data_IF_843001129932
#
_entry.id   IF_843001129932
#
_cell.length_a   1.000
_cell.length_b   1.000
_cell.length_c   1.000
_cell.angle_alpha   90.00
_cell.angle_beta   90.00
_cell.angle_gamma   90.00
#
_symmetry.space_group_name_H-M   'P 1'
#
loop_
_entity.id
_entity.type
_entity.pdbx_description
1 polymer ?
#
# COMPACT_ATOMS: atom_id res chain seq x y z
N UNK A 1 -15.62 -33.54 21.22
CA UNK A 1 -15.03 -32.24 21.67
C UNK A 1 -15.25 -31.00 20.80
N UNK A 2 -16.50 -30.28 21.23
CA UNK A 2 -16.72 -29.32 20.27
C UNK A 2 -15.48 -27.94 20.01
N UNK A 3 -15.24 -27.14 18.83
CA UNK A 3 -14.42 -26.74 18.40
C UNK A 3 -15.44 -25.15 18.72
N UNK A 4 -15.47 -24.74 19.89
CA UNK A 4 -15.75 -23.20 20.14
C UNK A 4 -15.03 -22.56 18.55
N UNK A 5 -15.68 -22.54 17.87
CA UNK A 5 -14.84 -21.35 16.61
C UNK A 5 -15.50 -20.30 17.43
N UNK A 6 -14.32 -19.40 18.11
CA UNK A 6 -14.13 -18.42 18.63
C UNK A 6 -13.93 -16.89 17.41
N UNK A 7 -15.73 -16.90 17.91
CA UNK A 7 -15.78 -15.72 16.05
C UNK A 7 -14.61 -14.30 16.18
N UNK A 8 -13.85 -14.55 14.67
CA UNK A 8 -13.04 -13.39 15.11
C UNK A 8 -12.89 -11.82 15.02
N UNK A 9 -14.35 -11.78 14.71
CA UNK A 9 -13.99 -10.23 14.09
C UNK A 9 -15.95 -9.76 14.99
N UNK A 10 -16.32 -8.23 15.41
CA UNK A 10 -17.90 -8.67 15.69
C UNK A 10 -17.64 -7.30 15.85
N UNK A 11 -18.87 -7.12 15.17
CA UNK A 11 -19.14 -4.85 15.29
C UNK A 11 -20.81 -5.32 16.63
N UNK A 12 -20.35 -4.08 17.01
CA UNK A 12 -21.65 -4.04 18.50
C UNK A 12 -21.89 -2.35 18.25
N UNK A 13 -23.13 -2.47 18.29
CA UNK A 13 -24.15 -1.09 18.28
C UNK A 13 -24.21 -0.79 19.19
N UNK A 14 -24.28 0.92 19.47
CA UNK A 14 -24.34 1.28 20.95
C UNK A 14 -25.59 1.18 21.33
N UNK A 15 -25.78 1.36 22.40
CA UNK A 15 -27.74 1.39 22.85
C UNK A 15 -28.02 2.85 23.08
N UNK A 16 -29.20 2.90 22.79
CA UNK A 16 -29.87 4.21 22.94
C UNK A 16 -30.28 4.48 24.37
N UNK A 17 -30.53 3.70 25.43
CA UNK A 17 -31.13 3.45 26.47
C UNK A 17 -29.78 2.91 27.46
N UNK A 18 -29.98 3.65 28.47
CA UNK A 18 -28.93 3.13 29.48
C UNK A 18 -29.38 1.45 30.07
N UNK A 19 -28.35 0.93 30.34
CA UNK A 19 -28.60 -0.48 30.62
C UNK A 19 -29.19 -0.61 32.43
N UNK A 20 -29.05 0.42 32.88
CA UNK A 20 -28.74 0.66 34.56
C UNK A 20 -30.59 1.08 34.84
N UNK A 21 -30.52 2.16 33.85
CA UNK A 21 -32.23 2.94 34.09
C UNK A 21 -32.92 2.50 33.02
N UNK A 22 -32.73 2.28 32.15
CA UNK A 22 -33.86 1.79 30.87
C UNK A 22 -33.80 3.10 30.69
N UNK A 23 -33.34 4.23 30.63
CA UNK A 23 -33.90 5.58 30.29
C UNK A 23 -32.82 6.03 28.89
N UNK A 24 -33.43 6.76 28.05
CA UNK A 24 -32.93 7.31 26.84
C UNK A 24 -31.80 8.39 27.04
N UNK A 25 -30.64 8.22 26.66
CA UNK A 25 -29.58 8.89 26.50
C UNK A 25 -29.78 10.89 26.27
N UNK A 26 -29.39 11.71 26.64
CA UNK A 26 -29.63 12.73 26.38
C UNK A 26 -28.07 12.92 25.18
N UNK A 27 -28.44 13.62 24.12
CA UNK A 27 -27.13 14.51 23.09
C UNK A 27 -25.90 14.89 23.48
N UNK A 28 -24.68 14.24 23.39
CA UNK A 28 -23.63 14.63 24.20
C UNK A 28 -23.69 14.02 25.42
N UNK A 29 -24.37 13.48 25.90
CA UNK A 29 -24.09 12.93 27.06
C UNK A 29 -22.59 12.05 27.41
N UNK A 30 -21.81 12.09 28.41
CA UNK A 30 -21.29 11.55 29.17
C UNK A 30 -21.61 9.95 29.88
N UNK A 31 -21.54 8.85 29.13
CA UNK A 31 -21.09 7.75 29.83
C UNK A 31 -20.25 6.75 29.64
N UNK A 32 -20.61 6.00 30.61
CA UNK A 32 -19.94 4.52 30.22
C UNK A 32 -20.09 3.53 29.76
N UNK A 33 -19.27 2.72 28.69
CA UNK A 33 -19.23 1.80 28.26
C UNK A 33 -18.91 0.48 28.42
N UNK A 34 -19.23 -0.21 29.05
CA UNK A 34 -18.38 -1.66 29.11
C UNK A 34 -18.71 -2.96 28.23
N UNK A 35 -17.77 -3.85 27.85
CA UNK A 35 -17.77 -5.13 26.75
C UNK A 35 -17.38 -5.98 28.08
N UNK A 36 -18.17 -6.96 27.68
CA UNK A 36 -18.70 -8.56 28.21
C UNK A 36 -18.70 -9.63 27.44
N UNK A 37 -17.85 -10.43 28.32
CA UNK A 37 -17.74 -11.94 27.34
C UNK A 37 -18.98 -13.12 27.77
N UNK A 38 -20.18 -13.47 27.29
CA UNK A 38 -21.24 -13.99 27.86
C UNK A 38 -21.80 -14.94 26.86
N UNK A 39 -21.95 -16.31 26.83
CA UNK A 39 -22.37 -17.38 26.18
C UNK A 39 -21.81 -17.50 24.85
N UNK A 40 -20.43 -17.41 24.72
CA UNK A 40 -19.34 -17.42 23.60
C UNK A 40 -19.62 -15.78 22.70
N UNK A 41 -20.01 -14.86 22.77
CA UNK A 41 -20.51 -13.82 22.15
C UNK A 41 -20.00 -12.62 22.83
N UNK A 42 -19.11 -11.16 22.43
CA UNK A 42 -19.51 -10.04 22.70
C UNK A 42 -20.41 -9.16 23.59
N UNK A 43 -21.26 -8.71 24.56
CA UNK A 43 -22.62 -8.43 24.79
C UNK A 43 -21.58 -6.58 24.97
N UNK A 44 -22.12 -5.67 25.24
CA UNK A 44 -22.18 -4.45 24.93
C UNK A 44 -23.46 -4.21 26.14
N UNK A 45 -22.61 -3.14 26.98
CA UNK A 45 -23.51 -2.09 27.48
C UNK A 45 -23.16 -0.91 28.00
N UNK A 46 -24.39 0.12 27.87
CA UNK A 46 -24.17 1.53 28.12
C UNK A 46 -24.74 2.09 29.05
N UNK A 47 -23.93 2.69 30.05
CA UNK A 47 -24.75 3.42 31.45
C UNK A 47 -23.89 4.71 31.42
N UNK A 48 -25.49 5.24 32.38
CA UNK A 48 -25.06 7.08 32.31
C UNK A 48 -24.07 7.04 33.47
N UNK A 49 -23.44 7.96 33.06
CA UNK A 49 -22.24 7.93 33.79
C UNK A 49 -22.71 8.10 35.58
N UNK A 50 -23.39 8.66 35.90
CA UNK A 50 -23.98 8.79 37.20
C UNK A 50 -24.40 7.89 38.36
N UNK A 51 -24.85 6.83 37.38
CA UNK A 51 -25.02 5.41 37.76
C UNK A 51 -24.05 4.64 37.45
N UNK A 52 -23.55 4.31 36.68
CA UNK A 52 -21.90 3.84 37.37
C UNK A 52 -21.07 4.63 38.07
N UNK A 53 -21.02 5.73 38.44
CA UNK A 53 -20.21 6.00 39.60
C UNK A 53 -21.10 6.02 41.36
N UNK A 54 -22.27 5.63 40.90
CA UNK A 54 -23.06 5.14 42.22
C UNK A 54 -23.21 3.60 42.37
N UNK A 55 -23.43 3.04 41.20
CA UNK A 55 -23.67 1.46 41.86
C UNK A 55 -22.07 0.77 41.19
N UNK A 56 -21.18 1.17 40.39
CA UNK A 56 -19.91 0.66 40.71
C UNK A 56 -19.84 -0.98 40.00
N UNK A 57 -20.54 -1.14 38.89
CA UNK A 57 -20.68 -2.25 38.47
C UNK A 57 -19.31 -2.87 37.68
N UNK A 58 -19.33 -4.13 37.51
CA UNK A 58 -18.22 -4.88 37.29
C UNK A 58 -17.45 -4.26 36.01
N UNK A 59 -15.91 -3.91 35.58
CA UNK A 59 -15.78 -3.86 34.13
C UNK A 59 -16.26 -4.60 33.35
N UNK A 60 -15.80 -5.53 33.48
CA UNK A 60 -15.95 -6.81 31.93
C UNK A 60 -14.67 -7.10 31.78
N UNK A 61 -14.62 -7.34 30.76
CA UNK A 61 -13.38 -7.24 30.24
C UNK A 61 -13.08 -5.74 29.50
N UNK A 62 -13.53 -5.16 29.40
CA UNK A 62 -13.43 -3.75 29.09
C UNK A 62 -14.31 -2.78 29.64
N UNK A 63 -14.07 -1.59 29.98
CA UNK A 63 -14.84 -0.59 30.02
C UNK A 63 -13.72 1.14 30.14
N UNK A 64 -15.23 2.11 28.97
CA UNK A 64 -14.12 2.80 28.86
C UNK A 64 -15.30 4.22 29.02
N UNK A 65 -14.99 5.49 29.15
CA UNK A 65 -15.76 6.57 29.08
C UNK A 65 -16.09 7.08 27.67
N UNK A 66 -16.90 7.25 27.07
CA UNK A 66 -17.79 8.15 25.60
C UNK A 66 -18.72 9.29 25.66
N UNK A 67 -18.98 9.83 24.87
CA UNK A 67 -19.98 10.61 24.46
C UNK A 67 -21.27 10.50 23.70
N UNK A 68 -22.28 10.07 23.94
CA UNK A 68 -23.04 9.84 23.19
C UNK A 68 -23.53 10.80 22.51
N UNK A 69 -23.67 10.56 21.19
CA UNK A 69 -24.52 11.68 19.79
C UNK A 69 -25.74 10.64 19.11
N UNK A 70 -26.85 11.57 19.22
CA UNK A 70 -27.62 11.24 18.22
C UNK A 70 -26.82 10.85 16.83
N UNK A 71 -26.88 9.70 16.78
CA UNK A 71 -26.64 9.40 15.54
C UNK A 71 -27.32 10.02 13.72
N UNK A 72 -27.06 10.50 13.40
CA UNK A 72 -27.44 11.85 12.24
C UNK A 72 -28.23 10.74 11.21
N UNK A 73 -29.14 11.05 10.95
CA UNK A 73 -30.07 10.60 9.91
C UNK A 73 -29.68 9.57 8.89
N UNK A 74 -29.87 8.24 8.37
CA UNK A 74 -28.75 7.97 7.30
C UNK A 74 -29.00 8.46 6.33
N UNK A 75 -28.15 9.04 5.84
CA UNK A 75 -27.66 9.60 4.71
C UNK A 75 -28.13 8.51 3.44
N UNK A 76 -29.17 8.90 2.28
CA UNK A 76 -28.44 8.12 1.39
C UNK A 76 -27.90 8.29 0.39
N UNK A 77 -26.14 8.70 0.56
CA UNK A 77 -25.54 8.90 -0.09
C UNK A 77 -24.61 7.54 -0.98
N UNK A 78 -24.66 7.92 -2.08
CA UNK A 78 -24.37 7.02 -3.21
C UNK A 78 -22.88 6.59 -3.51
N UNK A 79 -23.35 5.05 -3.34
CA UNK A 79 -22.14 4.17 -3.37
C UNK A 79 -20.60 4.59 -3.96
N UNK A 80 -19.85 4.90 -3.13
CA UNK A 80 -18.60 4.40 -3.16
C UNK A 80 -17.99 3.76 -2.38
N UNK A 81 -17.23 2.33 -2.59
CA UNK A 81 -16.80 1.92 -1.12
C UNK A 81 -15.54 2.63 -1.15
N UNK A 82 -15.73 2.98 0.35
CA UNK A 82 -14.47 4.11 1.45
C UNK A 82 -14.13 2.69 2.00
N UNK A 83 -13.14 3.06 2.84
CA UNK A 83 -12.16 1.81 3.49
C UNK A 83 -13.15 1.70 4.83
N UNK A 84 -14.34 2.43 5.45
CA UNK A 84 -15.11 2.04 6.16
C UNK A 84 -16.25 0.91 5.73
N UNK A 85 -16.78 1.16 4.45
CA UNK A 85 -17.40 0.04 4.13
C UNK A 85 -16.95 -1.40 3.39
N UNK A 86 -16.03 -0.99 3.37
CA UNK A 86 -14.68 -2.16 2.92
C UNK A 86 -14.73 -2.82 3.92
N UNK A 87 -14.41 -2.24 4.79
CA UNK A 87 -14.12 -2.62 6.54
C UNK A 87 -15.56 -3.86 7.03
N UNK A 88 -16.42 -3.01 6.86
CA UNK A 88 -17.75 -3.91 7.30
C UNK A 88 -18.37 -4.49 6.54
N UNK A 89 -17.77 -4.56 5.17
CA UNK A 89 -17.89 -5.98 4.61
C UNK A 89 -17.56 -7.12 4.95
N UNK A 90 -15.95 -6.84 5.08
CA UNK A 90 -14.49 -7.87 5.26
C UNK A 90 -15.18 -8.59 7.00
N UNK A 91 -15.67 -8.06 8.09
CA UNK A 91 -15.46 -8.16 9.13
C UNK A 91 -16.91 -8.88 9.14
N UNK A 92 -17.82 -8.41 8.36
CA UNK A 92 -19.28 -9.26 7.99
C UNK A 92 -19.34 -10.99 7.55
N UNK A 93 -17.76 -10.85 6.28
CA UNK A 93 -17.65 -12.34 5.71
C UNK A 93 -17.01 -12.77 6.84
N UNK A 94 -15.99 -12.60 8.15
CA UNK A 94 -15.74 -13.94 8.47
C UNK A 94 -14.70 -14.41 8.05
N UNK A 95 -14.01 -14.24 7.23
CA UNK A 95 -12.99 -14.94 6.37
C UNK A 95 -11.88 -14.71 7.58
N UNK A 96 -10.60 -15.98 7.95
CA UNK A 96 -9.75 -15.71 8.26
C UNK A 96 -8.61 -15.35 7.23
N UNK A 97 -8.44 -15.65 6.28
CA UNK A 97 -7.49 -14.70 5.12
C UNK A 97 -7.61 -13.23 4.95
N UNK A 98 -8.95 -12.76 5.86
CA UNK A 98 -9.20 -11.13 5.85
C UNK A 98 -8.42 -10.27 6.73
N UNK A 99 -8.05 -11.59 7.93
CA UNK A 99 -7.13 -10.88 9.06
C UNK A 99 -6.50 -9.30 8.99
N UNK A 100 -5.38 -9.86 8.01
CA UNK A 100 -4.17 -8.44 7.96
C UNK A 100 -5.00 -7.31 7.13
N UNK A 101 -6.04 -7.73 6.41
CA UNK A 101 -6.56 -6.80 5.69
C UNK A 101 -7.48 -5.79 6.85
N UNK A 102 -8.16 -6.50 7.68
CA UNK A 102 -9.18 -5.83 8.65
C UNK A 102 -8.44 -4.77 9.46
N UNK A 103 -7.25 -5.56 9.70
CA UNK A 103 -6.73 -4.84 10.78
C UNK A 103 -5.88 -3.41 10.44
N UNK A 104 -5.08 -3.64 9.06
CA UNK A 104 -4.41 -2.35 8.21
C UNK A 104 -5.80 -1.15 8.12
N UNK A 105 -7.21 -1.32 7.43
CA UNK A 105 -8.04 -1.07 7.47
C UNK A 105 -8.94 -0.12 8.30
N UNK A 106 -8.46 -0.85 9.59
CA UNK A 106 -8.98 -0.30 11.51
C UNK A 106 -8.18 0.58 11.58
N UNK A 107 -6.58 0.55 11.62
CA UNK A 107 -5.42 1.39 11.87
C UNK A 107 -5.46 2.53 10.99
N UNK A 108 -6.14 2.52 9.62
CA UNK A 108 -6.49 3.72 8.67
C UNK A 108 -7.26 4.54 8.99
N UNK A 109 -8.11 4.12 9.65
CA UNK A 109 -9.55 4.73 10.07
C UNK A 109 -9.04 5.50 11.24
N UNK A 110 -8.30 5.03 12.07
CA UNK A 110 -7.87 5.36 13.54
C UNK A 110 -7.47 6.60 13.04
N UNK A 111 -6.13 6.60 11.83
CA UNK A 111 -5.03 7.79 11.73
C UNK A 111 -6.09 9.20 11.00
N UNK A 112 -7.34 8.93 10.41
CA UNK A 112 -8.09 9.59 9.71
C UNK A 112 -8.91 9.84 11.49
N UNK A 113 -8.95 9.23 12.24
CA UNK A 113 -9.69 10.45 13.49
C UNK A 113 -11.43 9.62 13.10
N UNK A 114 -11.81 8.42 12.64
CA UNK A 114 -13.19 7.77 11.96
C UNK A 114 -13.23 6.61 13.28
N UNK A 115 -12.26 6.03 13.87
CA UNK A 115 -12.47 4.89 14.47
C UNK A 115 -11.53 5.92 16.02
N UNK A 116 -11.55 5.11 16.85
CA UNK A 116 -11.01 5.46 18.55
C UNK A 116 -10.40 4.42 18.99
N UNK A 117 -9.31 4.21 18.77
CA UNK A 117 -8.76 2.77 19.92
C UNK A 117 -9.06 3.38 21.65
N UNK A 118 -10.09 2.30 22.02
CA UNK A 118 -10.57 2.27 23.41
C UNK A 118 -9.53 1.39 24.28
N UNK A 119 -9.43 0.41 23.62
CA UNK A 119 -8.86 -0.39 24.69
C UNK A 119 -8.25 -1.98 23.84
N UNK A 120 -6.62 -2.47 24.39
CA UNK A 120 -6.34 -3.99 23.99
C UNK A 120 -6.33 -4.80 24.57
N UNK A 121 -6.94 -5.87 24.11
CA UNK A 121 -7.54 -7.20 24.87
C UNK A 121 -6.54 -8.32 24.87
N UNK A 122 -5.81 -9.44 25.65
CA UNK A 122 -4.68 -10.18 24.90
C UNK A 122 -5.62 -11.97 25.44
N UNK A 123 -6.55 -12.15 24.57
CA UNK A 123 -7.09 -13.69 24.97
C UNK A 123 -5.89 -14.40 25.43
N UNK A 124 -6.68 -15.89 26.01
CA UNK A 124 -6.02 -16.65 26.91
C UNK A 124 -4.94 -17.52 25.75
N UNK A 125 -5.36 -17.62 24.22
CA UNK A 125 -4.27 -17.67 23.16
C UNK A 125 -3.14 -17.06 22.87
N UNK A 126 -3.06 -16.07 23.56
CA UNK A 126 -2.19 -14.40 22.96
C UNK A 126 -2.06 -13.98 21.68
N UNK A 127 -3.76 -14.29 21.79
CA UNK A 127 -4.23 -12.90 20.14
C UNK A 127 -4.35 -12.57 20.77
N UNK A 128 -3.93 -10.74 20.13
CA UNK A 128 -4.08 -9.67 20.54
C UNK A 128 -5.69 -9.01 20.30
N UNK A 129 -6.48 -8.60 20.98
CA UNK A 129 -7.48 -7.84 20.02
C UNK A 129 -8.06 -6.33 20.49
N UNK A 130 -8.06 -5.64 19.81
CA UNK A 130 -8.41 -4.03 19.32
C UNK A 130 -9.68 -3.84 19.40
N UNK A 131 -9.92 -3.06 20.62
CA UNK A 131 -11.00 -2.19 20.65
C UNK A 131 -10.93 -1.36 20.05
N UNK A 132 -12.12 -0.76 19.09
CA UNK A 132 -12.07 0.28 18.58
C UNK A 132 -13.45 0.74 18.45
N UNK A 133 -13.82 2.41 18.93
CA UNK A 133 -15.24 2.70 19.06
C UNK A 133 -15.38 4.27 17.67
N UNK A 134 -16.48 3.92 16.87
CA UNK A 134 -16.88 4.60 15.77
C UNK A 134 -17.08 6.13 16.58
N UNK A 135 -16.44 7.40 16.15
CA UNK A 135 -16.53 8.38 16.97
C UNK A 135 -17.67 9.38 16.60
N UNK A 136 -18.71 8.63 15.52
CA UNK A 136 -19.89 9.66 15.03
C UNK A 136 -20.93 8.52 15.65
N UNK A 137 -21.01 7.52 15.19
CA UNK A 137 -21.92 6.32 15.29
C UNK A 137 -21.60 5.53 16.83
N UNK A 138 -20.61 5.44 17.41
CA UNK A 138 -20.65 4.54 18.67
C UNK A 138 -19.71 3.68 18.37
N UNK A 139 -20.38 2.77 17.38
CA UNK A 139 -20.34 1.46 17.29
C UNK A 139 -18.88 1.27 17.40
N UNK A 140 -19.16 -0.16 18.23
CA UNK A 140 -17.53 -1.21 18.79
C UNK A 140 -17.40 -1.90 17.78
N UNK A 141 -16.07 -1.99 16.98
CA UNK A 141 -15.77 -2.70 16.34
C UNK A 141 -14.49 -3.58 17.13
N UNK A 142 -14.27 -4.75 17.28
CA UNK A 142 -13.45 -5.93 17.90
C UNK A 142 -12.77 -6.09 16.34
N UNK A 143 -11.29 -6.17 16.42
CA UNK A 143 -10.19 -6.42 15.24
C UNK A 143 -9.03 -7.04 15.95
N UNK A 144 -8.88 -8.42 16.11
CA UNK A 144 -7.98 -9.49 15.94
C UNK A 144 -6.36 -8.70 15.99
N UNK A 145 -5.45 -8.38 16.26
CA UNK A 145 -4.06 -7.05 16.10
C UNK A 145 -2.97 -9.02 15.46
N UNK A 146 -3.01 -9.53 14.03
CA UNK A 146 -2.06 -10.17 13.68
C UNK A 146 -0.69 -10.03 13.92
N UNK A 147 -0.15 -8.96 14.59
CA UNK A 147 1.03 -8.59 15.29
C UNK A 147 1.88 -8.43 13.89
N UNK A 148 1.65 -7.76 13.04
CA UNK A 148 2.22 -7.68 11.46
C UNK A 148 4.01 -7.35 11.52
N UNK A 149 4.81 -8.29 11.22
CA UNK A 149 6.01 -7.40 11.18
C UNK A 149 6.28 -6.45 10.23
N UNK A 150 7.37 -5.72 10.40
CA UNK A 150 7.50 -4.57 9.02
C UNK A 150 7.60 -5.16 7.58
N UNK A 151 7.89 -6.10 7.01
CA UNK A 151 8.26 -6.60 6.00
C UNK A 151 6.10 -7.15 5.62
N UNK A 152 5.42 -7.12 6.21
CA UNK A 152 4.60 -7.70 5.94
C UNK A 152 3.46 -6.70 5.93
N UNK A 153 3.78 -5.14 6.91
CA UNK A 153 3.06 -4.02 6.80
C UNK A 153 2.73 -3.78 5.05
N UNK A 154 3.88 -3.70 4.44
CA UNK A 154 3.73 -3.34 2.93
C UNK A 154 2.77 -3.76 2.10
N UNK A 155 2.77 -5.50 2.46
CA UNK A 155 2.15 -6.49 1.26
C UNK A 155 0.39 -6.07 1.65
N UNK A 156 0.33 -5.83 2.95
CA UNK A 156 -0.94 -5.88 3.55
C UNK A 156 -1.84 -4.46 2.84
N UNK A 157 -0.95 -3.30 3.53
CA UNK A 157 -1.33 -1.98 2.89
C UNK A 157 -1.48 -1.63 1.22
N UNK A 158 -0.91 -2.40 0.24
CA UNK A 158 -0.93 -2.68 -1.14
C UNK A 158 -2.14 -3.99 -1.57
N UNK A 159 -2.44 -4.94 -0.54
CA UNK A 159 -3.90 -5.55 -1.10
C UNK A 159 -5.04 -4.43 -0.62
N UNK A 160 -4.70 -3.71 0.49
CA UNK A 160 -6.15 -2.86 0.72
C UNK A 160 -6.12 -1.76 -0.30
N UNK A 161 -5.47 -1.26 -0.42
CA UNK A 161 -5.64 0.01 -1.24
C UNK A 161 -5.83 -0.85 -3.38
N UNK A 162 -5.48 -2.21 -3.56
CA UNK A 162 -5.99 -2.81 -4.34
C UNK A 162 -7.81 -2.72 -4.27
N UNK A 163 -7.85 -3.68 -2.93
CA UNK A 163 -9.18 -3.40 -2.49
C UNK A 163 -10.20 -2.20 -2.38
N UNK A 164 -9.65 -1.01 -2.02
CA UNK A 164 -10.19 -0.01 -2.62
C UNK A 164 -10.41 0.60 -3.60
N UNK A 165 -9.79 -0.04 -5.04
CA UNK A 165 -10.00 0.32 -6.23
C UNK A 165 -8.79 1.05 -6.74
N UNK A 166 -7.50 1.62 -5.73
CA UNK A 166 -6.90 2.74 -5.89
C UNK A 166 -5.35 2.60 -6.53
N UNK A 167 -4.82 3.23 -7.14
CA UNK A 167 -3.60 3.06 -7.64
C UNK A 167 -2.33 3.20 -6.47
N UNK A 168 -1.84 1.85 -6.02
CA UNK A 168 -0.94 1.90 -5.22
C UNK A 168 0.06 3.15 -4.87
N UNK A 169 -0.23 4.17 -3.89
CA UNK A 169 0.79 4.89 -3.41
C UNK A 169 2.36 4.95 -3.95
N UNK A 170 2.67 6.10 -5.27
CA UNK A 170 4.17 6.09 -5.51
C UNK A 170 5.04 5.81 -3.96
N UNK A 171 5.68 4.38 -4.29
CA UNK A 171 6.71 4.50 -3.01
C UNK A 171 7.79 5.62 -2.99
N UNK A 172 8.83 5.74 -2.26
CA UNK A 172 9.36 6.51 -2.24
C UNK A 172 10.73 6.10 -3.58
N UNK A 173 11.01 4.41 -3.18
CA UNK A 173 11.24 3.70 -4.45
C UNK A 173 10.81 3.62 -5.63
N UNK A 174 9.52 4.18 -6.27
CA UNK A 174 9.14 4.36 -7.30
C UNK A 174 9.68 5.55 -7.79
N UNK A 175 10.17 6.74 -6.98
CA UNK A 175 10.21 7.89 -7.06
C UNK A 175 11.86 8.16 -7.45
N UNK A 176 12.31 7.07 -6.70
CA UNK A 176 13.83 7.11 -6.52
C UNK A 176 14.44 6.23 -8.11
N UNK A 177 13.58 5.17 -8.35
CA UNK A 177 13.56 4.92 -9.83
C UNK A 177 13.46 5.88 -10.74
N UNK A 178 12.69 6.23 -10.46
CA UNK A 178 12.10 7.47 -11.80
C UNK A 178 13.20 8.54 -12.25
N UNK A 179 13.49 8.33 -11.09
CA UNK A 179 14.73 9.60 -10.81
C UNK A 179 16.42 8.92 -11.71
N UNK A 180 16.65 7.73 -11.07
CA UNK A 180 17.37 7.11 -11.89
C UNK A 180 17.39 7.55 -13.24
N UNK A 181 15.82 6.37 -13.51
CA UNK A 181 15.37 6.29 -14.86
C UNK A 181 15.86 7.47 -16.31
N UNK A 182 14.92 8.93 -15.16
CA UNK A 182 15.80 10.23 -15.96
C UNK A 182 17.18 10.26 -16.23
N UNK A 183 17.66 9.96 -14.96
CA UNK A 183 19.21 10.71 -15.07
C UNK A 183 20.07 9.77 -16.37
N UNK A 184 19.12 8.61 -16.29
CA UNK A 184 20.09 7.69 -17.61
C UNK A 184 19.65 8.61 -18.64
N UNK A 185 18.55 8.52 -18.87
CA UNK A 185 17.85 9.20 -20.18
C UNK A 185 18.39 10.21 -20.88
N UNK A 186 19.12 11.57 -20.20
CA UNK A 186 19.30 12.56 -19.84
C UNK A 186 20.85 12.66 -19.79
N UNK A 187 21.59 11.86 -19.38
CA UNK A 187 22.87 11.38 -19.39
C UNK A 187 23.34 10.85 -20.88
N UNK A 188 22.13 9.73 -21.17
CA UNK A 188 22.85 9.33 -22.53
C UNK A 188 21.47 9.89 -23.91
N UNK A 189 20.92 11.22 -23.85
CA UNK A 189 19.86 11.47 -24.56
C UNK A 189 20.27 11.78 -25.64
N UNK A 190 21.62 11.96 -26.10
CA UNK A 190 22.47 12.79 -27.45
C UNK A 190 23.19 11.29 -28.03
N UNK A 191 23.32 10.11 -27.77
CA UNK A 191 23.73 8.69 -27.84
C UNK A 191 22.37 7.89 -27.94
N UNK A 192 21.10 8.03 -27.46
CA UNK A 192 20.32 6.89 -27.37
C UNK A 192 19.60 7.57 -28.72
N UNK A 193 19.06 9.23 -29.07
CA UNK A 193 18.75 9.99 -29.74
C UNK A 193 19.39 10.92 -30.48
N UNK A 194 20.53 10.16 -31.33
CA UNK A 194 21.59 11.02 -32.10
C UNK A 194 21.15 11.70 -33.07
N UNK A 195 21.07 12.94 -33.41
CA UNK A 195 21.03 13.87 -34.94
C UNK A 195 21.34 13.46 -36.04
N UNK A 196 22.27 12.36 -36.08
CA UNK A 196 22.34 11.53 -37.47
C UNK A 196 22.06 10.03 -37.34
N UNK A 197 21.22 9.50 -37.77
CA UNK A 197 20.75 8.32 -37.79
C UNK A 197 21.47 7.76 -37.93
N UNK A 198 22.27 5.89 -37.51
CA UNK A 198 23.13 5.63 -37.96
C UNK A 198 22.89 4.45 -38.98
N UNK A 199 23.08 3.86 -40.15
CA UNK A 199 21.71 2.85 -41.15
C UNK A 199 22.37 1.54 -40.46
N UNK A 200 21.36 0.73 -41.18
CA UNK A 200 21.48 -0.74 -41.14
C UNK A 200 21.33 -1.17 -39.62
N UNK A 201 21.46 -2.68 -39.56
CA UNK A 201 20.66 -3.47 -38.18
C UNK A 201 21.53 -2.47 -36.72
N UNK A 202 22.61 -1.98 -36.93
CA UNK A 202 22.96 -1.05 -35.43
C UNK A 202 22.11 -0.14 -35.38
N UNK A 203 21.55 0.67 -36.00
CA UNK A 203 20.89 1.84 -36.14
C UNK A 203 19.62 1.55 -35.98
N UNK A 204 19.07 -0.11 -36.16
CA UNK A 204 18.01 -0.51 -35.73
C UNK A 204 18.19 -1.00 -33.86
N UNK A 205 18.79 -1.54 -33.64
CA UNK A 205 19.01 -2.04 -32.38
C UNK A 205 19.03 -0.53 -31.52
N UNK A 206 20.18 0.10 -31.94
CA UNK A 206 20.03 1.65 -30.90
C UNK A 206 18.68 2.34 -30.91
N UNK A 207 17.73 2.41 -31.63
CA UNK A 207 16.09 2.92 -32.12
C UNK A 207 15.43 1.92 -31.10
N UNK A 208 15.80 1.10 -30.78
CA UNK A 208 14.64 -0.26 -29.93
C UNK A 208 15.17 0.15 -28.56
N UNK A 209 16.32 0.57 -28.29
CA UNK A 209 17.11 0.18 -27.27
C UNK A 209 16.53 1.83 -25.89
N UNK A 210 16.69 3.11 -27.27
CA UNK A 210 16.43 4.18 -26.93
C UNK A 210 14.73 4.68 -26.52
N UNK A 211 14.08 3.51 -27.64
CA UNK A 211 12.33 3.58 -27.78
C UNK A 211 11.96 2.74 -26.35
N UNK A 212 12.90 1.54 -25.82
CA UNK A 212 12.62 1.03 -24.36
C UNK A 212 12.56 2.33 -23.31
N UNK A 213 13.64 2.67 -23.25
CA UNK A 213 13.80 3.63 -21.93
C UNK A 213 12.74 4.72 -22.06
N UNK A 214 12.62 5.88 -23.36
CA UNK A 214 11.40 6.21 -23.21
C UNK A 214 9.86 5.80 -22.77
N UNK A 215 9.84 4.68 -23.61
CA UNK A 215 8.43 3.84 -23.06
C UNK A 215 8.45 3.36 -21.55
N UNK A 216 9.69 3.31 -21.05
CA UNK A 216 9.73 2.87 -19.50
C UNK A 216 9.43 4.01 -18.96
N UNK A 217 9.96 5.11 -19.38
CA UNK A 217 9.81 6.76 -18.58
C UNK A 217 8.56 7.06 -18.36
N UNK A 218 7.99 6.64 -19.48
CA UNK A 218 5.84 6.54 -19.41
C UNK A 218 5.87 8.35 -20.19
N UNK A 219 4.36 8.27 -20.57
CA UNK A 219 3.38 9.52 -21.75
C UNK A 219 4.06 10.85 -21.34
N UNK A 220 5.18 11.73 -20.06
CA UNK A 220 5.20 12.26 -20.08
C UNK A 220 6.61 12.54 -20.63
N UNK A 221 7.57 11.61 -21.34
CA UNK A 221 9.11 11.73 -21.67
C UNK A 221 8.74 12.06 -23.27
N UNK A 222 9.43 12.98 -23.52
CA UNK A 222 9.14 13.65 -24.53
C UNK A 222 9.35 12.75 -26.15
N UNK A 223 10.21 11.76 -26.18
CA UNK A 223 10.15 10.77 -27.32
C UNK A 223 9.17 9.90 -27.38
N UNK A 224 8.58 10.03 -26.63
CA UNK A 224 7.56 8.71 -25.79
C UNK A 224 6.52 8.18 -27.38
N UNK A 225 6.20 9.39 -27.94
CA UNK A 225 4.95 8.49 -29.43
C UNK A 225 6.20 8.49 -30.37
N UNK A 226 7.06 8.86 -30.39
CA UNK A 226 8.16 8.67 -31.67
C UNK A 226 8.70 6.90 -31.44
N UNK A 227 9.03 6.49 -29.79
CA UNK A 227 9.37 5.27 -29.70
C UNK A 227 8.37 4.57 -29.35
N UNK A 228 6.84 4.57 -29.02
CA UNK A 228 5.68 4.22 -29.68
C UNK A 228 5.46 3.53 -31.35
N UNK A 229 5.90 4.49 -32.22
CA UNK A 229 5.76 3.98 -33.74
C UNK A 229 6.82 3.34 -33.86
N UNK A 230 8.08 3.42 -33.08
CA UNK A 230 9.46 2.45 -33.68
C UNK A 230 8.96 1.25 -33.11
N UNK A 231 8.49 0.70 -32.24
CA UNK A 231 7.96 -0.60 -31.86
C UNK A 231 7.15 -1.15 -32.53
N UNK A 232 6.02 -0.34 -33.00
CA UNK A 232 5.17 -0.90 -33.65
C UNK A 232 5.71 -1.47 -34.86
N UNK A 233 6.06 -0.23 -35.34
CA UNK A 233 7.55 -0.88 -36.98
C UNK A 233 7.75 -2.12 -36.79
N UNK A 234 8.77 -2.61 -36.11
CA UNK A 234 9.12 -3.69 -35.71
C UNK A 234 8.50 -5.04 -35.51
N UNK A 235 7.49 -4.36 -34.55
CA UNK A 235 6.67 -5.46 -34.10
C UNK A 235 6.23 -7.22 -34.38
N UNK A 236 6.45 -6.85 -35.95
CA UNK A 236 6.23 -8.15 -37.06
C UNK A 236 7.62 -8.51 -37.74
N UNK A 237 8.61 -7.92 -37.52
CA UNK A 237 9.66 -8.39 -37.79
C UNK A 237 10.19 -9.69 -37.07
N UNK A 238 10.87 -10.58 -37.90
CA UNK A 238 11.86 -12.02 -37.82
C UNK A 238 12.83 -11.90 -37.59
N UNK A 239 13.79 -10.84 -37.38
CA UNK A 239 14.56 -10.45 -36.04
C UNK A 239 14.24 -9.71 -35.29
N UNK A 240 13.76 -8.96 -34.79
CA UNK A 240 13.33 -7.85 -34.21
C UNK A 240 12.50 -7.95 -33.23
N UNK A 241 11.21 -8.82 -33.42
CA UNK A 241 9.98 -9.11 -32.68
C UNK A 241 10.66 -9.90 -31.62
N UNK A 242 11.47 -10.44 -31.21
CA UNK A 242 11.83 -11.08 -29.75
C UNK A 242 12.25 -10.25 -29.20
N UNK A 243 13.63 -9.09 -29.32
CA UNK A 243 13.57 -8.16 -28.63
C UNK A 243 12.92 -7.20 -28.18
N UNK A 244 11.53 -6.57 -29.18
CA UNK A 244 10.67 -6.06 -29.04
C UNK A 244 9.58 -6.68 -27.94
N UNK A 245 8.91 -7.59 -27.71
CA UNK A 245 8.67 -8.63 -26.98
C UNK A 245 9.25 -8.40 -25.74
N UNK A 246 10.49 -9.00 -25.24
CA UNK A 246 11.21 -8.57 -24.43
C UNK A 246 11.26 -7.12 -23.73
N UNK A 247 11.02 -6.48 -24.36
CA UNK A 247 10.87 -4.90 -23.86
C UNK A 247 9.92 -4.62 -24.28
N UNK A 248 8.22 -4.98 -24.13
CA UNK A 248 7.51 -4.86 -23.61
C UNK A 248 6.91 -5.39 -22.17
N UNK A 249 7.32 -6.50 -22.36
CA UNK A 249 7.46 -7.49 -20.73
C UNK A 249 7.80 -6.81 -19.62
N UNK A 250 9.21 -6.42 -20.25
CA UNK A 250 9.95 -5.53 -19.01
C UNK A 250 9.25 -3.61 -18.90
N UNK A 251 9.11 -3.22 -19.89
CA UNK A 251 8.21 -2.18 -19.88
C UNK A 251 6.72 -2.42 -18.91
N UNK A 252 6.01 -2.98 -18.93
CA UNK A 252 4.76 -3.52 -17.76
C UNK A 252 5.40 -3.96 -16.93
N UNK A 253 6.34 -5.01 -16.92
CA UNK A 253 6.32 -5.49 -15.25
C UNK A 253 7.07 -5.20 -14.63
N UNK A 254 8.41 -3.72 -14.50
CA UNK A 254 9.58 -3.06 -14.07
C UNK A 254 8.57 -1.84 -13.73
N UNK A 255 7.60 -1.68 -13.73
CA UNK A 255 7.21 -0.26 -13.08
C UNK A 255 5.88 -0.78 -12.19
N UNK A 256 5.16 -2.34 -12.60
CA UNK A 256 4.77 -2.73 -11.34
C UNK A 256 5.12 -3.35 -10.26
N UNK A 257 6.72 -4.22 -10.73
CA UNK A 257 7.72 -4.84 -9.36
C UNK A 257 8.26 -3.45 -8.42
N UNK A 258 8.26 -2.57 -9.22
CA UNK A 258 9.04 -1.71 -8.44
C UNK A 258 8.25 -0.61 -7.52
N UNK A 259 6.81 -0.83 -7.95
CA UNK A 259 5.62 -0.28 -7.00
C UNK A 259 4.72 -1.22 -6.12
N UNK A 260 5.52 -2.37 -6.22
CA UNK A 260 4.55 -3.66 -5.82
C UNK A 260 5.85 -3.81 -4.44
N UNK A 261 7.17 -3.97 -4.42
CA UNK A 261 8.11 -4.60 -4.30
C UNK A 261 9.39 -3.84 -3.47
N UNK A 262 8.65 -2.40 -3.08
CA UNK A 262 9.99 -0.96 -2.95
C UNK A 262 10.93 -1.82 -2.42
N UNK A 263 11.86 -1.71 -2.82
CA UNK A 263 13.31 -1.91 -2.25
C UNK A 263 13.39 -1.60 -1.28
N UNK A 264 13.27 -2.46 -0.14
CA UNK A 264 13.67 -2.53 1.47
C UNK A 264 14.77 -2.30 1.91
N UNK A 265 15.09 -0.86 1.66
CA UNK A 265 16.35 -0.30 2.78
C UNK A 265 16.28 0.99 2.63
N UNK A 266 16.47 1.79 3.71
CA UNK A 266 16.87 3.41 3.91
C UNK A 266 18.19 3.19 3.34
N UNK A 267 19.41 2.37 3.39
CA UNK A 267 20.89 2.29 2.67
C UNK A 267 20.63 2.81 1.28
N UNK A 268 19.90 1.98 0.34
CA UNK A 268 19.59 2.74 -1.17
C UNK A 268 19.17 3.82 -0.94
N UNK A 269 17.55 4.21 -0.48
CA UNK A 269 17.44 5.67 -0.22
C UNK A 269 18.75 6.49 -0.29
N UNK A 270 19.40 6.47 0.85
CA UNK A 270 20.47 7.31 1.19
C UNK A 270 21.54 7.51 0.28
N UNK A 271 21.83 6.24 -0.46
CA UNK A 271 22.99 6.44 -1.56
C UNK A 271 22.17 6.84 -2.62
N UNK A 272 20.80 6.60 -3.34
CA UNK A 272 20.82 6.95 -4.24
C UNK A 272 20.15 8.63 -4.32
N UNK A 273 19.81 9.33 -2.66
CA UNK A 273 20.06 10.94 -2.38
C UNK A 273 21.42 10.93 -2.70
N UNK A 274 22.65 10.21 -1.99
CA UNK A 274 23.74 11.15 -2.12
C UNK A 274 23.86 11.35 -3.51
N UNK A 275 23.21 10.21 -4.40
CA UNK A 275 23.93 10.26 -6.22
C UNK A 275 22.94 11.11 -6.86
N UNK A 276 21.79 11.48 -6.45
CA UNK A 276 21.31 12.54 -6.99
C UNK A 276 21.32 14.61 -6.58
N UNK A 277 22.46 14.53 -5.53
CA UNK A 277 22.77 15.41 -5.53
C UNK A 277 23.92 16.05 -5.99
N UNK A 278 24.92 14.94 -6.63
CA UNK A 278 26.26 15.15 -7.33
C UNK A 278 25.69 15.83 -9.08
N UNK A 279 26.21 16.26 -9.36
CA UNK A 279 26.28 17.01 -11.01
C UNK A 279 26.77 15.46 -11.90
N UNK A 280 25.74 15.48 -12.80
CA UNK A 280 25.81 14.09 -13.93
C UNK A 280 27.40 13.65 -14.44
N UNK A 281 28.02 14.77 -14.32
CA UNK A 281 29.65 14.31 -14.84
C UNK A 281 30.40 13.55 -13.55
N UNK A 282 29.82 13.75 -12.49
CA UNK A 282 30.65 13.01 -11.56
C UNK A 282 29.74 11.84 -10.92
N UNK A 283 29.35 11.27 -11.33
CA UNK A 283 28.22 10.06 -11.10
C UNK A 283 29.16 8.79 -12.12
N UNK A 284 30.16 8.41 -11.41
CA UNK A 284 30.84 7.09 -12.19
C UNK A 284 29.87 5.56 -12.38
N UNK A 285 30.24 4.97 -12.94
CA UNK A 285 29.34 3.65 -13.63
C UNK A 285 29.46 2.83 -12.15
N UNK A 286 30.68 2.88 -11.49
CA UNK A 286 31.12 2.26 -10.71
C UNK A 286 30.22 2.36 -8.80
N UNK A 287 29.89 3.64 -9.29
CA UNK A 287 28.79 4.66 -7.83
C UNK A 287 27.62 4.20 -8.07
N UNK A 288 27.00 4.20 -9.36
CA UNK A 288 25.83 3.30 -9.39
C UNK A 288 25.70 1.98 -9.38
N UNK A 289 26.88 1.12 -9.63
CA UNK A 289 26.58 -0.20 -9.35
C UNK A 289 26.88 -0.38 -8.01
N UNK A 290 27.14 0.30 -6.98
CA UNK A 290 27.17 0.49 -5.49
C UNK A 290 26.23 0.49 -5.00
N UNK A 291 25.66 1.42 -5.44
CA UNK A 291 24.27 2.00 -5.11
C UNK A 291 23.11 1.00 -5.37
N UNK A 292 23.04 -0.17 -6.35
CA UNK A 292 22.22 -1.37 -6.75
C UNK A 292 22.90 -2.51 -5.92
N UNK A 293 24.31 -2.67 -5.04
CA UNK A 293 24.53 -3.67 -4.45
C UNK A 293 24.03 -4.36 -3.23
N UNK A 294 23.14 -4.59 -2.96
CA UNK A 294 22.18 -5.49 -2.13
C UNK A 294 21.86 -6.76 -2.43
N UNK A 295 22.37 -7.40 -1.61
CA UNK A 295 21.75 -9.18 -1.50
C UNK A 295 20.85 -9.32 -1.72
N UNK A 296 20.17 -8.87 -2.88
CA UNK A 296 18.83 -9.72 -3.26
C UNK A 296 18.88 -10.37 -4.68
N UNK A 297 18.35 -11.68 -5.07
CA UNK A 297 19.12 -12.34 -6.18
C UNK A 297 18.50 -11.67 -7.23
N UNK A 298 16.73 -10.77 -7.22
CA UNK A 298 15.83 -10.58 -7.75
C UNK A 298 16.07 -8.82 -8.41
N UNK A 299 16.40 -8.21 -7.33
CA UNK A 299 17.34 -7.13 -7.92
C UNK A 299 18.68 -7.15 -8.75
N UNK A 300 19.21 -7.82 -8.24
CA UNK A 300 20.21 -8.39 -9.14
C UNK A 300 19.81 -8.78 -10.75
N UNK A 301 18.68 -9.25 -11.08
CA UNK A 301 18.22 -9.76 -12.31
C UNK A 301 17.88 -8.57 -12.68
N UNK A 302 17.13 -7.42 -12.26
CA UNK A 302 16.37 -6.25 -12.96
C UNK A 302 17.61 -5.30 -13.11
N UNK A 303 18.90 -5.22 -12.34
CA UNK A 303 19.80 -4.50 -12.39
C UNK A 303 20.91 -4.64 -13.47
N UNK A 304 20.95 -6.51 -13.97
CA UNK A 304 21.51 -6.60 -14.91
C UNK A 304 21.00 -6.72 -16.35
N UNK A 305 19.19 -6.55 -16.28
CA UNK A 305 18.59 -6.49 -17.33
C UNK A 305 18.65 -4.82 -17.84
N UNK A 306 18.92 -4.13 -16.92
CA UNK A 306 18.73 -2.37 -17.17
C UNK A 306 20.22 -2.40 -18.07
N UNK A 307 21.17 -2.67 -16.64
CA UNK A 307 22.66 -2.34 -17.45
C UNK A 307 23.13 -3.14 -18.85
N UNK A 308 21.79 -3.92 -19.27
CA UNK A 308 22.54 -4.98 -20.57
C UNK A 308 21.81 -4.08 -21.50
N UNK A 309 20.51 -3.32 -20.91
CA UNK A 309 19.79 -2.53 -21.98
C UNK A 309 20.85 -1.18 -22.66
N UNK A 310 21.45 -1.07 -21.15
CA UNK A 310 22.60 0.47 -21.25
C UNK A 310 23.85 0.24 -21.82
N UNK A 311 24.48 -1.18 -21.95
CA UNK A 311 25.34 -1.78 -22.24
C UNK A 311 25.34 -1.83 -23.66
N UNK A 312 24.12 -2.51 -24.42
CA UNK A 312 24.02 -2.57 -25.70
C UNK A 312 23.72 -1.29 -26.25
N UNK A 313 22.94 -0.26 -25.70
CA UNK A 313 23.17 1.26 -26.16
C UNK A 313 24.43 1.68 -25.94
N UNK A 314 25.73 1.78 -24.87
CA UNK A 314 27.35 2.24 -24.85
C UNK A 314 28.03 1.15 -25.28
N UNK A 315 27.65 0.17 -25.76
CA UNK A 315 28.98 -0.35 -26.90
C UNK A 315 29.40 -0.03 -27.45
N UNK A 316 27.91 1.04 -28.09
CA UNK A 316 28.01 1.33 -29.75
C UNK A 316 29.38 2.71 -29.81
N UNK A 317 29.44 3.15 -28.32
CA UNK A 317 30.46 4.39 -27.76
C UNK A 317 31.67 3.98 -28.50
N UNK A 318 31.79 2.98 -28.02
CA UNK A 318 33.51 2.25 -27.98
C UNK A 318 33.99 1.98 -29.25
N UNK A 319 32.63 1.60 -30.27
CA UNK A 319 33.23 1.44 -31.92
C UNK A 319 33.24 2.59 -32.38
N UNK A 320 32.89 3.62 -32.43
CA UNK A 320 33.10 4.92 -33.00
C UNK A 320 34.76 5.69 -32.91
#
# INVERSE_FOLDING_TARGET
>A
MSSVREESWQIKRRSDLCAGTHEPFSDKEEIMTRLLFQDGEYVREDYRLAWWNETQPDHGLSAWKSIFRIPPPPTEVMKKENAETLLRNMVAKEDADDTNAIYILAVMLERKKILIEKDVQVRADQTKVRVYEHKTTGETFLVVDPELKLAEIEKVQEAVVGLLGGKPPKTETVYHFEAILHALIEKHEKLLFPKRPIGGDEGIKQKLAASFFALLAGKKNPYWEESSKVFNRFEDSEVWSPVIAGYRDLIERIPQEVRFLGMEKPAVTKQLEALAIKEPKEISEQEVLAAFASDAPRVTELREKVLEAVRAATAYVSAQ
#
